data_IF_265670660683
#
_entry.id   IF_265670660683
#
_cell.length_a   1.000
_cell.length_b   1.000
_cell.length_c   1.000
_cell.angle_alpha   90.00
_cell.angle_beta   90.00
_cell.angle_gamma   90.00
#
_symmetry.space_group_name_H-M   'P 1'
#
loop_
_entity.id
_entity.type
_entity.pdbx_description
1 polymer ?
#
# COMPACT_ATOMS: atom_id res chain seq x y z
N UNK A 1 9.08 62.99 -2.19
CA UNK A 1 9.65 61.91 -1.52
C UNK A 1 10.05 61.62 -0.08
N UNK A 2 9.23 60.61 0.39
CA UNK A 2 9.68 60.32 1.64
C UNK A 2 8.90 59.18 1.98
N UNK A 3 8.98 58.30 0.60
CA UNK A 3 8.13 56.50 1.19
C UNK A 3 9.12 55.58 0.40
N UNK A 4 9.99 55.88 0.09
CA UNK A 4 10.80 54.45 -0.31
C UNK A 4 11.60 54.00 0.98
N UNK A 5 12.16 54.51 2.22
CA UNK A 5 12.74 53.66 3.11
C UNK A 5 11.90 53.44 3.89
N UNK A 6 11.06 53.49 4.47
CA UNK A 6 10.46 52.54 5.60
C UNK A 6 10.01 51.17 4.90
N UNK A 7 10.13 50.76 3.22
CA UNK A 7 9.84 49.59 2.89
C UNK A 7 11.01 48.62 2.98
N UNK A 8 11.77 49.34 2.25
CA UNK A 8 13.53 48.29 2.45
C UNK A 8 13.65 47.79 4.07
N UNK A 9 13.31 48.74 5.31
CA UNK A 9 13.68 48.42 6.52
C UNK A 9 12.60 46.96 7.28
N UNK A 10 11.51 47.03 6.63
CA UNK A 10 10.46 46.21 6.92
C UNK A 10 10.78 44.84 6.16
N UNK A 11 10.98 44.93 5.05
CA UNK A 11 11.22 43.52 4.20
C UNK A 11 12.61 42.90 4.74
N UNK A 12 13.79 43.66 5.00
CA UNK A 12 14.81 43.17 5.52
C UNK A 12 14.66 42.41 7.15
N UNK A 13 13.91 42.70 8.02
CA UNK A 13 13.84 42.37 9.28
C UNK A 13 12.81 40.90 8.95
N UNK A 14 11.77 40.88 7.67
CA UNK A 14 11.25 39.81 7.74
C UNK A 14 11.63 38.77 6.60
N UNK A 15 13.23 38.96 5.85
CA UNK A 15 13.96 37.91 5.64
C UNK A 15 14.58 37.40 6.61
N UNK A 16 14.93 38.23 7.93
CA UNK A 16 15.67 37.56 8.79
C UNK A 16 14.88 36.88 9.92
N UNK A 17 13.64 37.34 10.30
CA UNK A 17 12.88 36.03 10.44
C UNK A 17 12.78 34.64 9.64
N UNK A 18 12.49 34.59 8.41
CA UNK A 18 12.47 33.20 7.69
C UNK A 18 13.38 32.85 7.59
N UNK A 19 14.76 33.30 7.55
CA UNK A 19 15.95 32.69 7.58
C UNK A 19 16.36 31.81 8.82
N UNK A 20 15.43 31.94 10.04
CA UNK A 20 15.64 31.45 11.58
C UNK A 20 14.27 30.19 11.50
N UNK A 21 13.87 30.03 11.09
CA UNK A 21 12.59 28.51 10.81
C UNK A 21 13.06 27.81 9.43
N UNK A 22 13.89 27.98 9.14
CA UNK A 22 14.31 26.90 7.93
C UNK A 22 15.64 25.92 8.71
N UNK A 23 15.26 25.77 10.17
CA UNK A 23 16.05 24.33 10.58
C UNK A 23 15.31 23.53 9.07
N UNK A 24 16.79 22.43 8.72
CA UNK A 24 16.39 21.89 7.96
C UNK A 24 15.69 20.69 8.64
N UNK A 25 14.67 20.20 8.42
CA UNK A 25 13.55 19.18 8.65
C UNK A 25 14.45 18.41 8.54
N UNK A 26 15.12 18.07 9.95
CA UNK A 26 16.06 16.74 10.12
C UNK A 26 15.53 15.76 9.26
N UNK A 27 15.54 15.39 8.37
CA UNK A 27 15.01 13.89 7.77
C UNK A 27 15.39 13.00 8.97
N UNK A 28 14.64 12.56 9.75
CA UNK A 28 15.32 11.59 10.35
C UNK A 28 15.42 10.12 9.95
N UNK A 29 16.46 9.91 9.55
CA UNK A 29 17.29 8.32 9.18
C UNK A 29 15.98 7.55 9.26
N UNK A 30 15.21 6.84 8.34
CA UNK A 30 14.69 5.90 8.25
C UNK A 30 14.47 4.93 9.09
N UNK A 31 13.73 4.72 10.24
CA UNK A 31 14.28 3.59 11.93
C UNK A 31 15.02 2.54 10.87
N UNK A 32 15.60 1.68 11.41
CA UNK A 32 16.15 0.40 11.23
C UNK A 32 14.93 -0.61 11.29
N UNK A 33 14.89 -1.17 10.20
CA UNK A 33 14.00 -2.32 9.28
C UNK A 33 14.52 -3.55 10.46
N UNK A 34 13.56 -4.50 10.67
CA UNK A 34 13.81 -5.56 11.36
C UNK A 34 14.69 -6.08 10.54
N UNK A 35 15.27 -7.27 10.91
CA UNK A 35 15.89 -8.57 10.50
C UNK A 35 14.89 -9.41 10.11
N UNK A 36 14.50 -9.61 8.67
CA UNK A 36 13.44 -11.07 8.71
C UNK A 36 14.09 -12.37 7.97
N UNK A 37 15.62 -12.38 8.21
CA UNK A 37 16.50 -13.97 8.12
C UNK A 37 16.71 -14.38 9.23
N UNK A 38 15.99 -13.36 10.47
CA UNK A 38 16.82 -14.07 11.96
C UNK A 38 14.96 -14.72 12.09
N UNK A 39 14.28 -14.68 11.57
CA UNK A 39 12.43 -15.47 12.14
C UNK A 39 11.89 -16.20 10.42
N UNK A 40 10.87 -17.28 11.50
CA UNK A 40 10.38 -17.80 10.19
C UNK A 40 9.55 -17.11 9.34
N UNK A 41 9.43 -17.16 7.83
CA UNK A 41 8.43 -16.11 7.73
C UNK A 41 7.52 -16.54 5.64
N UNK A 42 7.25 -15.70 5.22
CA UNK A 42 6.74 -15.79 4.37
C UNK A 42 7.46 -14.56 3.44
N UNK A 43 8.00 -15.19 2.12
CA UNK A 43 9.13 -14.55 0.96
C UNK A 43 8.20 -14.33 -0.05
N UNK A 44 8.05 -13.38 -0.95
CA UNK A 44 7.77 -13.31 -2.53
C UNK A 44 8.99 -12.73 -3.55
N UNK A 45 9.21 -13.55 -4.51
CA UNK A 45 9.50 -13.18 -6.07
C UNK A 45 8.98 -12.45 -6.72
N UNK A 46 8.81 -11.44 -7.06
CA UNK A 46 8.71 -11.18 -9.12
C UNK A 46 9.80 -11.93 -9.70
N UNK A 47 8.79 -12.69 -10.66
CA UNK A 47 9.83 -13.30 -11.74
C UNK A 47 9.12 -12.97 -13.02
N UNK A 48 10.52 -11.75 -13.74
CA UNK A 48 10.05 -11.29 -15.09
C UNK A 48 10.90 -11.64 -16.08
N UNK A 49 10.28 -11.28 -17.60
CA UNK A 49 11.64 -11.58 -18.50
C UNK A 49 11.83 -12.68 -18.86
N UNK A 50 13.58 -12.97 -18.89
CA UNK A 50 14.05 -14.10 -19.59
C UNK A 50 13.88 -15.63 -18.19
N UNK A 51 13.69 -15.39 -16.87
CA UNK A 51 13.44 -15.82 -16.25
C UNK A 51 12.23 -16.50 -15.93
N UNK A 52 11.06 -16.18 -16.59
CA UNK A 52 9.89 -16.49 -17.24
C UNK A 52 9.84 -17.51 -17.92
N UNK A 53 10.78 -17.87 -18.73
CA UNK A 53 11.14 -19.14 -19.66
C UNK A 53 11.47 -20.18 -19.14
N UNK A 54 12.19 -19.95 -17.90
CA UNK A 54 12.73 -21.13 -17.16
C UNK A 54 12.24 -21.66 -16.12
N UNK A 55 11.12 -20.95 -15.93
CA UNK A 55 9.95 -20.65 -14.66
C UNK A 55 10.08 -22.12 -13.74
N UNK A 56 9.30 -23.06 -14.82
CA UNK A 56 9.28 -24.57 -14.09
C UNK A 56 10.28 -25.24 -14.06
N UNK A 57 11.26 -24.66 -14.33
CA UNK A 57 12.73 -25.82 -14.05
C UNK A 57 13.35 -24.69 -13.11
N UNK A 58 13.12 -23.64 -12.60
CA UNK A 58 13.56 -23.18 -11.04
C UNK A 58 12.62 -23.81 -9.90
N UNK A 59 11.56 -22.94 -10.48
CA UNK A 59 10.41 -23.45 -9.36
C UNK A 59 9.22 -24.20 -8.95
N UNK A 60 9.20 -25.30 -8.09
CA UNK A 60 8.25 -26.41 -8.49
C UNK A 60 7.75 -26.31 -6.92
N UNK A 61 6.41 -25.90 -6.72
CA UNK A 61 5.96 -26.04 -5.42
C UNK A 61 6.40 -27.47 -4.06
N UNK A 62 6.81 -27.10 -3.52
CA UNK A 62 6.92 -28.39 -2.02
C UNK A 62 8.67 -28.50 -2.18
N UNK A 63 9.07 -27.71 -3.44
CA UNK A 63 10.58 -27.79 -3.59
C UNK A 63 11.38 -26.53 -3.04
N UNK A 64 12.40 -26.39 -2.94
CA UNK A 64 13.74 -25.40 -3.14
C UNK A 64 13.67 -25.14 -3.96
N UNK A 65 14.04 -23.57 -4.75
CA UNK A 65 14.22 -22.62 -5.80
C UNK A 65 15.62 -23.90 -6.28
N UNK A 66 15.55 -24.43 -7.59
CA UNK A 66 16.43 -25.32 -8.41
C UNK A 66 17.79 -24.73 -8.64
N UNK A 67 17.79 -23.16 -8.80
CA UNK A 67 18.84 -22.36 -9.18
C UNK A 67 18.21 -21.05 -9.07
N UNK A 68 19.36 -20.04 -9.47
CA UNK A 68 18.70 -18.72 -8.99
C UNK A 68 19.54 -17.80 -10.59
N UNK A 69 19.28 -16.47 -10.76
CA UNK A 69 20.22 -15.61 -12.06
C UNK A 69 21.62 -15.75 -11.26
N UNK A 70 21.99 -15.81 -12.43
CA UNK A 70 23.49 -15.40 -12.01
C UNK A 70 24.35 -14.17 -12.62
N UNK A 71 23.60 -13.12 -12.89
CA UNK A 71 23.86 -11.79 -12.77
C UNK A 71 24.55 -10.98 -11.50
N UNK A 72 25.61 -9.92 -11.30
CA UNK A 72 25.91 -9.41 -10.57
C UNK A 72 24.65 -8.81 -9.99
N UNK A 73 24.24 -8.32 -8.95
CA UNK A 73 23.16 -7.61 -8.27
C UNK A 73 23.85 -6.88 -6.54
N UNK A 74 22.36 -6.09 -6.01
CA UNK A 74 22.88 -5.13 -4.78
C UNK A 74 23.70 -5.96 -3.78
N UNK A 75 23.62 -7.47 -3.78
CA UNK A 75 24.01 -8.18 -3.17
C UNK A 75 24.48 -9.49 -3.58
N UNK A 76 25.21 -9.39 -4.25
CA UNK A 76 25.92 -10.61 -5.32
C UNK A 76 26.20 -10.46 -6.49
N UNK A 77 27.65 -11.02 -6.55
CA UNK A 77 28.96 -10.51 -7.80
C UNK A 77 28.40 -11.19 -8.71
N UNK A 78 27.97 -12.84 -8.25
CA UNK A 78 27.19 -14.06 -9.05
C UNK A 78 26.06 -13.98 -9.31
N UNK A 79 25.71 -13.07 -8.84
CA UNK A 79 23.94 -13.35 -8.61
C UNK A 79 23.49 -13.76 -7.55
N UNK A 80 21.80 -13.82 -7.07
CA UNK A 80 21.25 -14.44 -6.06
C UNK A 80 19.69 -14.59 -6.50
N UNK A 81 19.16 -15.45 -5.60
CA UNK A 81 17.69 -15.28 -5.16
C UNK A 81 17.59 -14.21 -4.64
N UNK A 82 17.01 -13.04 -5.20
CA UNK A 82 16.40 -11.91 -4.79
C UNK A 82 14.63 -12.01 -4.16
N UNK A 83 14.15 -11.51 -3.34
CA UNK A 83 13.13 -12.09 -2.80
C UNK A 83 12.52 -10.44 -1.70
N UNK A 84 11.02 -10.26 -1.23
CA UNK A 84 10.56 -9.15 -0.21
C UNK A 84 9.92 -9.84 0.36
N UNK A 85 9.80 -9.42 1.53
CA UNK A 85 9.36 -10.08 2.20
C UNK A 85 7.90 -9.25 2.79
N UNK A 86 7.32 -8.34 1.76
CA UNK A 86 6.07 -7.97 1.45
C UNK A 86 5.57 -8.26 0.32
N UNK A 87 4.52 -8.60 0.26
CA UNK A 87 3.71 -9.33 -1.30
C UNK A 87 3.55 -7.45 -1.72
N UNK A 88 3.19 -6.68 -1.62
CA UNK A 88 2.98 -5.09 -2.53
C UNK A 88 4.24 -4.85 -2.93
N UNK A 89 5.64 -5.09 -1.79
CA UNK A 89 6.83 -4.67 -2.52
C UNK A 89 7.32 -5.50 -3.80
N UNK A 90 6.98 -7.03 -3.74
CA UNK A 90 7.14 -8.04 -4.65
C UNK A 90 6.21 -7.43 -6.26
N UNK A 91 4.74 -7.59 -5.79
CA UNK A 91 4.24 -6.82 -7.00
C UNK A 91 4.41 -5.58 -7.82
N UNK A 92 4.87 -4.67 -6.89
CA UNK A 92 5.81 -3.25 -7.40
C UNK A 92 6.63 -3.62 -8.40
N UNK A 93 7.36 -4.45 -7.88
CA UNK A 93 8.99 -4.84 -8.94
C UNK A 93 8.44 -5.73 -9.91
N UNK A 94 7.36 -6.49 -9.66
CA UNK A 94 7.12 -7.23 -11.31
C UNK A 94 6.50 -6.67 -12.15
N UNK A 95 5.83 -5.48 -11.00
CA UNK A 95 5.08 -4.55 -12.58
C UNK A 95 6.54 -3.45 -13.24
N UNK A 96 7.28 -2.82 -12.10
CA UNK A 96 8.56 -1.87 -13.18
C UNK A 96 9.41 -3.10 -13.77
N UNK A 97 9.19 -4.18 -13.44
CA UNK A 97 10.21 -4.95 -14.06
C UNK A 97 9.57 -6.14 -15.27
N UNK A 98 8.46 -5.87 -15.55
CA UNK A 98 7.66 -6.46 -16.92
C UNK A 98 8.18 -5.71 -17.94
N UNK A 99 8.47 -6.46 -18.94
CA UNK A 99 9.15 -6.17 -19.86
C UNK A 99 7.85 -6.34 -21.11
N UNK A 100 7.93 -4.85 -22.10
CA UNK A 100 6.43 -4.59 -22.68
C UNK A 100 6.52 -5.89 -23.82
N UNK A 101 7.21 -6.64 -24.04
CA UNK A 101 6.38 -8.29 -24.76
C UNK A 101 6.02 -9.26 -23.79
N UNK A 102 6.55 -9.25 -22.66
CA UNK A 102 5.97 -10.02 -21.53
C UNK A 102 4.46 -9.79 -21.32
N UNK A 103 3.47 -11.20 -21.37
CA UNK A 103 2.21 -11.23 -21.28
C UNK A 103 2.02 -11.09 -19.80
N UNK A 104 3.01 -11.52 -19.01
CA UNK A 104 2.83 -11.71 -17.48
C UNK A 104 3.78 -11.35 -16.80
N UNK A 105 3.97 -11.40 -15.58
CA UNK A 105 5.05 -11.59 -14.51
C UNK A 105 4.29 -12.44 -13.26
N UNK A 106 5.14 -13.30 -12.92
CA UNK A 106 4.82 -14.34 -11.69
C UNK A 106 5.28 -14.13 -10.31
N UNK A 107 4.42 -14.09 -9.32
CA UNK A 107 4.80 -14.19 -7.79
C UNK A 107 4.96 -15.43 -7.46
N UNK A 108 6.48 -15.73 -6.99
CA UNK A 108 6.75 -16.97 -6.40
C UNK A 108 6.21 -16.98 -4.75
N UNK A 109 6.05 -17.24 -3.98
CA UNK A 109 5.87 -17.04 -2.66
C UNK A 109 6.57 -18.39 -2.00
N UNK A 110 7.57 -18.28 -0.87
CA UNK A 110 8.23 -18.96 -0.53
C UNK A 110 7.93 -19.23 1.23
N UNK A 111 7.71 -20.56 1.96
CA UNK A 111 7.96 -20.36 3.12
C UNK A 111 9.65 -20.41 3.73
N UNK A 112 10.23 -19.63 4.35
CA UNK A 112 11.31 -19.70 5.30
C UNK A 112 11.60 -20.08 6.22
N UNK A 113 12.51 -21.27 6.56
CA UNK A 113 12.73 -21.84 7.68
C UNK A 113 13.98 -21.37 8.11
N UNK A 114 14.48 -20.80 9.36
CA UNK A 114 15.61 -20.34 9.36
C UNK A 114 16.95 -21.59 9.69
N UNK A 115 17.88 -21.12 9.21
CA UNK A 115 19.32 -21.92 9.01
C UNK A 115 20.00 -20.89 9.95
N UNK A 116 20.74 -21.24 11.42
CA UNK A 116 21.85 -20.18 12.29
C UNK A 116 23.32 -20.74 11.92
N UNK A 117 23.14 -22.05 11.11
CA UNK A 117 24.42 -22.09 10.53
C UNK A 117 25.31 -21.40 9.28
N UNK A 118 24.03 -20.81 8.13
CA UNK A 118 24.45 -19.96 7.40
C UNK A 118 25.24 -18.69 7.44
N UNK A 119 25.85 -18.29 7.00
CA UNK A 119 27.10 -16.71 6.78
C UNK A 119 26.00 -15.73 6.46
N UNK A 120 25.41 -15.35 7.73
CA UNK A 120 24.45 -13.89 7.06
C UNK A 120 24.93 -12.96 7.65
N UNK A 121 24.34 -11.23 6.60
CA UNK A 121 24.57 -9.86 7.01
C UNK A 121 23.32 -9.34 6.47
N UNK A 122 23.40 -8.53 7.73
CA UNK A 122 21.95 -7.49 7.62
C UNK A 122 22.47 -5.99 7.32
N UNK A 123 22.14 -5.41 6.41
CA UNK A 123 22.02 -4.11 6.76
C UNK A 123 21.06 -3.03 6.74
N UNK A 124 20.70 -2.74 7.98
CA UNK A 124 19.74 -1.91 8.74
C UNK A 124 19.09 -0.31 7.97
N UNK A 125 19.96 0.10 6.91
CA UNK A 125 19.65 0.94 6.02
C UNK A 125 21.07 1.46 5.26
N UNK A 126 20.88 2.97 4.59
CA UNK A 126 21.74 3.13 3.34
C UNK A 126 23.35 3.59 4.50
N UNK A 127 23.68 2.55 5.10
CA UNK A 127 24.74 3.05 5.53
C UNK A 127 26.37 2.46 4.89
N UNK A 128 27.31 3.88 4.72
CA UNK A 128 28.08 3.88 3.83
C UNK A 128 29.00 2.23 3.89
N UNK A 129 29.04 1.34 4.53
CA UNK A 129 29.47 -0.05 4.48
C UNK A 129 28.17 -0.61 3.84
N UNK A 130 27.26 -0.37 3.54
CA UNK A 130 25.95 -0.69 3.06
C UNK A 130 26.72 -0.62 1.42
N UNK A 131 26.84 0.76 1.42
CA UNK A 131 26.96 1.50 -0.27
C UNK A 131 28.44 0.88 -0.59
N UNK A 132 29.24 0.83 0.39
CA UNK A 132 31.06 0.03 0.13
C UNK A 132 30.52 -1.46 -0.26
N UNK A 133 29.54 -1.53 0.04
CA UNK A 133 29.15 -3.53 -0.39
C UNK A 133 28.92 -3.49 -1.17
N UNK A 134 27.55 -2.94 -1.68
CA UNK A 134 27.12 -2.67 -2.89
C UNK A 134 27.66 -2.53 -3.99
N UNK A 135 28.50 -1.45 -3.90
CA UNK A 135 29.70 -0.98 -5.27
C UNK A 135 30.42 -1.70 -5.55
N UNK A 136 31.16 -2.79 -4.07
CA UNK A 136 32.09 -3.79 -4.48
C UNK A 136 31.35 -4.75 -5.37
N UNK A 137 29.96 -5.34 -5.50
CA UNK A 137 29.19 -6.84 -6.01
C UNK A 137 29.04 -6.26 -7.59
N UNK A 138 29.52 -5.18 -7.93
CA UNK A 138 29.60 -4.07 -9.34
C UNK A 138 30.90 -4.57 -10.17
N UNK A 139 31.83 -4.41 -9.16
CA UNK A 139 33.51 -4.65 -9.90
C UNK A 139 33.78 -5.63 -10.81
N UNK A 140 34.52 -5.54 -11.57
CA UNK A 140 34.44 -6.53 -12.75
C UNK A 140 35.93 -7.61 -12.42
N UNK A 141 36.16 -7.42 -11.34
CA UNK A 141 37.35 -8.82 -10.55
C UNK A 141 37.07 -8.86 -9.53
N UNK A 142 36.26 -10.41 -8.90
CA UNK A 142 36.15 -10.64 -7.99
C UNK A 142 35.57 -12.16 -7.75
N UNK A 143 36.64 -12.93 -7.10
CA UNK A 143 36.57 -14.10 -6.50
C UNK A 143 34.76 -14.93 -6.87
N UNK A 144 34.57 -16.06 -7.25
CA UNK A 144 33.33 -16.55 -8.04
C UNK A 144 32.84 -17.34 -6.40
N UNK A 145 33.54 -17.14 -5.27
CA UNK A 145 33.17 -17.73 -3.98
C UNK A 145 31.74 -16.84 -3.48
N UNK A 146 31.14 -16.70 -2.93
CA UNK A 146 30.29 -16.01 -2.15
C UNK A 146 30.37 -15.63 -0.82
N UNK A 147 30.94 -14.80 -0.40
CA UNK A 147 31.37 -14.42 1.10
C UNK A 147 30.10 -14.78 2.43
N UNK A 148 28.93 -14.72 1.57
CA UNK A 148 27.96 -14.23 2.29
C UNK A 148 27.04 -15.59 2.02
N UNK A 149 25.72 -16.23 2.80
CA UNK A 149 25.09 -17.11 1.85
C UNK A 149 23.77 -16.57 1.73
N UNK A 150 23.55 -15.91 2.91
CA UNK A 150 22.35 -14.49 3.10
C UNK A 150 22.66 -13.22 3.38
N UNK A 151 22.39 -12.08 2.22
CA UNK A 151 22.35 -10.83 2.74
C UNK A 151 20.70 -10.35 2.53
N UNK A 152 20.74 -9.37 3.74
CA UNK A 152 19.44 -8.32 3.49
C UNK A 152 19.64 -6.85 3.76
N UNK A 153 18.84 -6.18 3.02
CA UNK A 153 19.35 -4.57 3.14
C UNK A 153 18.21 -3.94 2.31
N UNK A 154 18.98 -2.60 2.15
CA UNK A 154 17.90 -2.00 1.18
C UNK A 154 17.56 -2.01 -0.27
N UNK A 155 16.83 -1.92 -0.95
CA UNK A 155 17.21 -1.90 -2.44
C UNK A 155 17.85 -0.61 -3.27
N UNK A 156 18.94 -0.74 -3.99
CA UNK A 156 19.91 0.16 -4.44
C UNK A 156 19.47 0.71 -5.47
N UNK A 157 19.61 2.02 -5.68
CA UNK A 157 19.64 2.92 -6.45
C UNK A 157 20.82 4.25 -6.74
N UNK A 158 21.21 4.07 -8.51
CA UNK A 158 22.08 4.64 -8.61
C UNK A 158 23.52 3.53 -8.70
N UNK A 159 24.36 4.08 -8.43
CA UNK A 159 25.77 3.69 -8.50
C UNK A 159 27.11 4.57 -8.40
N UNK A 160 28.50 3.35 -7.34
CA UNK A 160 29.30 4.68 -7.18
C UNK A 160 28.54 5.90 -5.95
N UNK A 161 29.26 7.34 -6.14
CA UNK A 161 28.91 7.73 -5.47
C UNK A 161 27.77 8.19 -5.70
N UNK A 162 26.76 8.06 -6.34
CA UNK A 162 25.41 8.08 -6.57
C UNK A 162 24.38 7.42 -5.90
N UNK A 163 25.21 6.00 -5.06
CA UNK A 163 24.38 4.94 -4.87
C UNK A 163 23.77 5.11 -3.81
N UNK A 164 22.15 5.08 -3.03
CA UNK A 164 21.54 5.50 -2.68
C UNK A 164 20.30 4.39 -1.93
N UNK A 165 19.98 4.36 -0.90
CA UNK A 165 18.49 3.18 -0.90
C UNK A 165 17.25 3.80 -1.61
N UNK A 166 16.78 3.17 -2.30
CA UNK A 166 15.59 3.40 -2.83
C UNK A 166 14.29 3.50 -1.78
N UNK A 167 13.70 4.63 -2.11
CA UNK A 167 12.80 5.20 -1.17
C UNK A 167 11.47 5.16 -1.85
N UNK A 168 10.27 4.29 -1.72
CA UNK A 168 9.05 4.18 -1.99
C UNK A 168 8.77 5.17 -1.99
N UNK A 169 8.18 6.22 -2.91
CA UNK A 169 7.70 7.62 -3.10
C UNK A 169 6.26 7.82 -2.97
N UNK A 170 5.83 6.86 -2.22
CA UNK A 170 4.13 6.58 -2.01
C UNK A 170 4.30 6.63 -0.16
N UNK A 171 5.59 5.74 0.30
CA UNK A 171 5.09 5.49 1.67
C UNK A 171 6.59 5.94 2.31
N UNK A 172 7.46 6.81 1.80
CA UNK A 172 8.73 7.37 2.38
C UNK A 172 9.39 6.14 2.91
N UNK A 173 9.08 5.02 3.05
CA UNK A 173 10.14 4.41 3.50
C UNK A 173 11.01 3.21 2.93
N UNK A 174 12.39 2.81 2.95
CA UNK A 174 12.89 2.15 2.04
C UNK A 174 12.61 0.87 1.62
N UNK A 175 12.59 0.41 0.54
CA UNK A 175 12.12 -0.45 0.02
C UNK A 175 13.27 -1.72 0.02
N UNK A 176 12.86 -2.81 1.14
CA UNK A 176 13.52 -4.12 1.48
C UNK A 176 13.90 -5.28 0.62
N UNK A 177 15.08 -5.97 0.76
CA UNK A 177 15.26 -6.92 0.08
C UNK A 177 16.14 -7.70 0.31
N UNK A 178 16.03 -9.25 0.30
CA UNK A 178 17.15 -10.58 0.36
C UNK A 178 17.05 -11.20 -0.26
N UNK A 179 18.64 -11.78 -0.45
CA UNK A 179 19.18 -12.74 -1.11
C UNK A 179 19.77 -13.42 -0.68
N UNK A 180 19.18 -14.89 -1.31
CA UNK A 180 20.26 -16.18 -0.88
C UNK A 180 20.59 -16.51 -2.25
N UNK A 181 22.18 -16.71 -1.55
CA UNK A 181 23.15 -16.78 -2.58
C UNK A 181 24.08 -18.60 -2.74
N UNK A 182 23.67 -18.59 -1.20
CA UNK A 182 24.39 -19.96 -1.56
C UNK A 182 23.32 -21.44 -1.84
N UNK A 183 23.78 -22.80 -1.96
CA UNK A 183 22.20 -23.53 -2.28
C UNK A 183 22.05 -24.13 -1.07
N UNK A 184 22.83 -23.68 0.12
CA UNK A 184 22.58 -24.22 1.03
C UNK A 184 21.20 -23.13 1.76
N UNK A 185 21.86 -22.11 1.56
CA UNK A 185 20.67 -20.58 1.36
C UNK A 185 19.31 -21.05 0.80
N UNK A 186 19.12 -21.22 -0.36
CA UNK A 186 18.33 -21.45 -1.43
C UNK A 186 17.24 -22.86 -0.79
N UNK A 187 17.95 -23.78 0.33
CA UNK A 187 17.39 -25.02 0.46
C UNK A 187 16.50 -24.30 1.99
N UNK A 188 17.00 -23.45 2.40
CA UNK A 188 15.91 -22.74 3.98
C UNK A 188 14.28 -22.39 2.89
N UNK A 189 14.54 -22.20 1.50
CA UNK A 189 13.21 -22.08 1.24
C UNK A 189 12.08 -23.07 0.65
N UNK A 190 11.04 -23.14 0.67
CA UNK A 190 9.83 -23.71 -0.48
C UNK A 190 9.01 -23.00 -1.01
N UNK A 191 9.20 -23.24 -2.35
CA UNK A 191 8.11 -22.95 -3.17
C UNK A 191 6.68 -23.44 -2.18
N UNK A 192 5.99 -22.40 -2.39
CA UNK A 192 4.44 -22.73 -1.48
C UNK A 192 3.53 -22.22 -3.28
N UNK A 193 3.53 -21.14 -3.22
CA UNK A 193 2.85 -20.74 -4.44
C UNK A 193 3.53 -20.05 -5.58
N UNK A 194 2.39 -19.93 -6.89
CA UNK A 194 3.58 -19.31 -8.33
C UNK A 194 2.01 -19.02 -9.06
N UNK A 195 2.01 -18.14 -8.70
CA UNK A 195 0.70 -17.31 -9.36
C UNK A 195 1.06 -16.28 -10.87
N UNK A 196 0.77 -16.22 -11.69
CA UNK A 196 0.87 -15.40 -12.93
C UNK A 196 -0.25 -13.97 -12.42
N UNK A 197 0.41 -13.27 -12.70
CA UNK A 197 -0.12 -11.96 -12.92
C UNK A 197 0.16 -10.82 -14.49
N UNK A 198 -1.01 -10.59 -14.83
CA UNK A 198 -0.79 -9.46 -16.03
C UNK A 198 0.30 -8.49 -16.36
N UNK A 199 1.12 -7.99 -16.71
CA UNK A 199 1.50 -6.59 -16.86
C UNK A 199 0.49 -5.53 -16.76
N UNK A 200 0.64 -4.50 -15.96
CA UNK A 200 -0.26 -3.50 -16.05
C UNK A 200 -0.32 -2.79 -17.59
N UNK A 201 -0.73 -3.64 -18.44
CA UNK A 201 -1.60 -2.79 -18.90
C UNK A 201 -3.11 -3.27 -19.08
N UNK A 202 -3.93 -1.76 -19.44
CA UNK A 202 -5.09 -2.26 -19.33
C UNK A 202 -6.18 -3.59 -19.53
N UNK A 203 -6.35 -3.72 -18.79
CA UNK A 203 -7.56 -4.64 -18.93
C UNK A 203 -7.22 -6.03 -19.35
N UNK A 204 -7.87 -7.24 -18.54
CA UNK A 204 -8.82 -7.81 -17.24
C UNK A 204 -8.67 -9.14 -17.22
N UNK A 205 -8.78 -9.52 -16.16
CA UNK A 205 -9.54 -10.50 -15.75
C UNK A 205 -9.94 -11.34 -16.08
N UNK A 206 -9.59 -12.42 -16.86
CA UNK A 206 -10.24 -13.83 -17.02
C UNK A 206 -9.26 -14.21 -17.56
N UNK A 207 -8.74 -15.02 -16.34
CA UNK A 207 -7.88 -16.90 -15.75
C UNK A 207 -8.17 -17.44 -14.85
N UNK A 208 -9.05 -16.66 -13.68
CA UNK A 208 -9.01 -17.56 -12.17
C UNK A 208 -9.96 -18.12 -11.69
N UNK A 209 -10.95 -18.36 -12.83
CA UNK A 209 -12.43 -18.92 -12.41
C UNK A 209 -12.26 -20.68 -13.18
N UNK A 210 -10.86 -21.38 -13.22
CA UNK A 210 -11.22 -22.79 -13.65
C UNK A 210 -10.15 -23.51 -13.09
N UNK A 211 -9.28 -22.98 -11.93
CA UNK A 211 -8.56 -23.78 -11.21
C UNK A 211 -8.82 -23.97 -9.74
N UNK A 212 -10.09 -23.67 -9.49
CA UNK A 212 -10.14 -23.24 -8.16
C UNK A 212 -11.63 -24.72 -7.78
N UNK A 213 -12.14 -25.24 -8.95
CA UNK A 213 -13.32 -25.95 -8.42
C UNK A 213 -12.52 -27.22 -8.13
N UNK A 214 -11.25 -27.96 -8.39
CA UNK A 214 -10.90 -29.11 -8.00
C UNK A 214 -10.18 -29.10 -6.37
N UNK A 215 -9.97 -28.84 -6.12
CA UNK A 215 -9.29 -28.64 -4.83
C UNK A 215 -10.36 -28.54 -3.53
N UNK A 216 -11.62 -28.39 -3.55
CA UNK A 216 -12.74 -28.27 -2.32
C UNK A 216 -13.08 -29.40 -2.26
N UNK A 217 -12.50 -30.40 -2.00
CA UNK A 217 -12.83 -31.98 -2.02
C UNK A 217 -11.64 -32.65 -1.01
N UNK A 218 -12.00 -32.29 0.46
CA UNK A 218 -11.55 -32.93 1.60
C UNK A 218 -10.70 -32.08 2.10
N UNK A 219 -11.39 -31.39 3.33
CA UNK A 219 -11.34 -30.08 4.33
C UNK A 219 -12.08 -29.64 5.17
N UNK A 220 -12.85 -30.16 6.43
CA UNK A 220 -13.72 -29.72 7.01
C UNK A 220 -12.62 -27.87 7.53
N UNK A 221 -13.52 -27.29 6.92
CA UNK A 221 -13.71 -25.05 7.39
C UNK A 221 -13.89 -24.97 8.95
N UNK A 222 -13.56 -24.96 9.52
CA UNK A 222 -13.20 -23.59 10.51
C UNK A 222 -13.07 -22.66 10.20
N UNK A 223 -13.99 -21.77 9.84
CA UNK A 223 -14.21 -20.94 9.08
C UNK A 223 -13.70 -19.36 10.22
N UNK A 224 -11.84 -19.46 9.96
CA UNK A 224 -11.47 -18.07 11.18
C UNK A 224 -11.79 -16.59 10.75
N UNK A 225 -12.53 -16.58 11.57
CA UNK A 225 -13.20 -15.41 11.42
C UNK A 225 -12.13 -13.86 11.15
N UNK A 226 -12.20 -12.92 10.32
CA UNK A 226 -10.77 -12.10 10.07
C UNK A 226 -10.69 -11.43 11.68
N UNK A 227 -9.47 -10.50 11.41
CA UNK A 227 -9.36 -9.74 12.57
C UNK A 227 -9.78 -8.77 12.57
N UNK A 228 -10.09 -8.13 13.80
CA UNK A 228 -10.43 -6.78 14.33
C UNK A 228 -10.07 -5.53 13.70
N UNK A 229 -10.77 -4.81 13.53
CA UNK A 229 -9.98 -3.62 12.86
C UNK A 229 -9.65 -2.54 14.12
N UNK A 230 -8.80 -1.74 13.55
CA UNK A 230 -7.57 -0.65 14.90
C UNK A 230 -8.60 0.16 14.26
N UNK A 231 -8.49 0.84 15.89
CA UNK A 231 -9.10 2.72 15.51
C UNK A 231 -8.16 3.56 15.28
N UNK A 232 -8.13 4.37 14.57
CA UNK A 232 -7.58 5.20 14.00
C UNK A 232 -8.10 6.92 14.28
N UNK A 233 -9.23 7.45 15.20
CA UNK A 233 -9.53 8.30 15.52
C UNK A 233 -9.31 9.02 16.83
N UNK A 234 -8.14 8.43 17.52
CA UNK A 234 -8.18 8.34 18.98
C UNK A 234 -7.04 8.90 18.95
N UNK A 235 -5.93 9.32 17.82
CA UNK A 235 -4.60 9.77 17.35
C UNK A 235 -4.56 10.53 16.23
N UNK A 236 -3.86 11.59 16.03
CA UNK A 236 -3.18 12.80 15.16
C UNK A 236 -2.92 11.57 14.12
N UNK A 237 -3.15 11.48 12.83
CA UNK A 237 -3.22 10.93 11.39
C UNK A 237 -3.18 11.07 10.19
N UNK A 238 -2.85 10.73 9.37
CA UNK A 238 -3.34 10.83 7.85
C UNK A 238 -4.35 10.25 7.64
N UNK A 239 -5.27 10.85 6.51
CA UNK A 239 -6.59 9.87 5.50
C UNK A 239 -6.69 10.53 4.14
N UNK A 240 -6.93 9.27 3.82
CA UNK A 240 -7.34 9.62 1.67
C UNK A 240 -8.20 9.12 1.74
N UNK A 241 -8.91 9.97 0.36
CA UNK A 241 -10.20 10.41 0.02
C UNK A 241 -9.92 9.83 -1.67
N UNK A 242 -10.48 9.11 -2.33
CA UNK A 242 -10.37 9.43 -3.99
C UNK A 242 -11.40 9.72 -4.28
N UNK A 243 -11.67 10.96 -5.20
CA UNK A 243 -13.13 11.46 -5.42
C UNK A 243 -13.10 10.90 -7.07
N UNK A 244 -14.01 10.70 -7.29
CA UNK A 244 -14.80 10.04 -8.83
C UNK A 244 -16.33 10.98 -9.05
N UNK A 245 -16.48 10.17 -10.36
CA UNK A 245 -18.12 10.63 -10.49
C UNK A 245 -17.69 12.07 -11.11
N UNK A 246 -19.48 12.32 -10.13
CA UNK A 246 -19.59 13.93 -10.14
C UNK A 246 -19.22 14.84 -9.14
N UNK A 247 -18.18 13.98 -8.54
CA UNK A 247 -18.08 14.97 -7.68
C UNK A 247 -16.34 15.39 -7.67
N UNK A 248 -16.53 14.63 -9.26
CA UNK A 248 -14.76 15.13 -9.43
C UNK A 248 -15.13 17.40 -10.18
N UNK A 249 -15.72 17.47 -10.47
CA UNK A 249 -16.06 18.80 -10.59
C UNK A 249 -16.16 19.88 -9.13
N UNK A 250 -16.54 19.16 -8.07
CA UNK A 250 -16.48 19.94 -6.83
C UNK A 250 -14.96 19.71 -6.39
N UNK A 251 -14.20 18.90 -6.95
CA UNK A 251 -12.91 19.36 -5.74
C UNK A 251 -12.56 20.77 -5.86
N UNK A 252 -12.27 21.45 -6.69
CA UNK A 252 -11.28 23.02 -6.33
C UNK A 252 -12.01 24.11 -5.58
N UNK A 253 -13.51 23.09 -5.31
CA UNK A 253 -14.32 24.30 -3.98
C UNK A 253 -14.26 23.39 -2.66
N UNK A 254 -14.44 21.99 -2.92
CA UNK A 254 -14.67 21.18 -1.38
C UNK A 254 -12.97 20.92 -1.20
N UNK A 255 -12.28 20.95 -1.74
CA UNK A 255 -11.43 20.72 -1.26
C UNK A 255 -9.83 21.52 -1.73
N UNK A 256 -9.73 22.32 -0.79
CA UNK A 256 -8.79 23.39 -0.97
C UNK A 256 -7.82 23.07 0.08
N UNK A 257 -6.45 23.40 -0.51
CA UNK A 257 -5.42 23.07 0.39
C UNK A 257 -5.41 24.08 1.45
N UNK A 258 -4.63 23.69 3.08
CA UNK A 258 -4.90 24.29 4.35
C UNK A 258 -6.08 24.27 4.73
N UNK A 259 -6.89 24.12 4.20
CA UNK A 259 -8.63 24.37 4.66
C UNK A 259 -9.17 23.17 4.99
N UNK A 260 -10.08 23.00 6.04
CA UNK A 260 -10.96 21.32 6.03
C UNK A 260 -12.18 21.44 4.58
N UNK A 261 -12.29 20.53 4.37
CA UNK A 261 -12.78 19.95 3.62
C UNK A 261 -14.50 21.03 3.52
N UNK A 262 -15.13 21.20 2.60
CA UNK A 262 -15.87 22.51 2.57
C UNK A 262 -17.40 22.07 2.60
N UNK A 263 -17.75 20.58 2.37
CA UNK A 263 -19.05 20.09 2.55
C UNK A 263 -19.02 18.67 2.04
N UNK A 264 -19.38 17.27 2.30
CA UNK A 264 -19.98 16.38 1.63
C UNK A 264 -20.85 15.58 0.62
N UNK A 265 -21.30 14.88 0.04
CA UNK A 265 -22.51 14.36 -0.52
C UNK A 265 -23.48 14.24 0.22
N UNK A 266 -24.93 14.46 0.09
CA UNK A 266 -25.96 14.09 1.17
C UNK A 266 -26.86 12.42 1.05
N UNK A 267 -26.15 11.52 0.36
CA UNK A 267 -26.64 10.75 0.62
C UNK A 267 -26.31 9.38 1.45
N UNK A 268 -27.34 9.01 1.67
CA UNK A 268 -27.23 8.24 2.62
C UNK A 268 -25.97 6.69 2.32
N UNK A 269 -25.33 6.75 3.28
CA UNK A 269 -24.00 5.39 3.28
C UNK A 269 -24.35 4.74 4.44
N UNK A 270 -22.68 3.82 4.74
CA UNK A 270 -22.55 2.70 5.68
C UNK A 270 -23.16 3.56 6.81
N UNK A 271 -22.63 4.86 7.32
CA UNK A 271 -22.10 5.56 8.66
C UNK A 271 -23.00 6.82 8.55
N UNK A 272 -24.15 7.30 7.65
CA UNK A 272 -24.67 8.14 7.67
C UNK A 272 -25.44 8.24 6.92
N UNK A 273 -26.95 8.22 7.76
CA UNK A 273 -28.27 8.26 7.07
C UNK A 273 -28.74 9.74 6.07
N UNK A 274 -27.42 10.89 6.00
CA UNK A 274 -27.95 12.27 5.69
C UNK A 274 -26.37 12.16 5.11
N UNK A 275 -25.62 11.25 4.76
CA UNK A 275 -24.27 11.18 4.23
C UNK A 275 -23.22 11.42 4.64
N UNK A 276 -22.07 11.52 4.29
CA UNK A 276 -20.42 11.73 5.03
C UNK A 276 -19.74 11.92 4.02
N UNK A 277 -18.71 12.69 4.48
CA UNK A 277 -17.33 12.30 4.17
C UNK A 277 -16.85 10.82 4.33
N UNK A 278 -15.83 10.14 3.53
CA UNK A 278 -15.85 8.69 3.40
C UNK A 278 -14.17 9.13 3.05
N UNK A 279 -13.40 8.36 4.01
CA UNK A 279 -11.64 8.36 3.72
C UNK A 279 -11.86 6.94 4.24
N UNK A 280 -9.88 6.47 3.64
CA UNK A 280 -9.39 5.13 4.09
C UNK A 280 -8.22 6.15 4.60
N UNK A 281 -7.29 5.26 5.42
CA UNK A 281 -6.28 5.27 6.42
C UNK A 281 -4.97 4.54 5.94
N UNK A 282 -5.46 3.75 4.66
CA UNK A 282 -4.44 3.39 3.69
C UNK A 282 -4.38 4.17 2.52
N UNK A 283 -3.38 4.35 1.84
CA UNK A 283 -3.65 5.22 0.46
C UNK A 283 -3.73 4.01 -0.46
N UNK A 284 -3.35 3.03 -0.45
CA UNK A 284 -3.32 1.54 -1.54
C UNK A 284 -4.95 1.39 -1.41
N UNK A 285 -5.35 1.50 -0.21
CA UNK A 285 -7.00 1.06 -0.14
C UNK A 285 -7.83 2.42 -0.51
N UNK A 286 -6.91 3.44 -0.85
CA UNK A 286 -7.91 4.85 -1.33
C UNK A 286 -7.60 4.85 -2.98
N UNK A 287 -6.12 4.30 -3.47
CA UNK A 287 -6.20 4.30 -4.76
C UNK A 287 -6.73 3.01 -5.13
N UNK A 288 -7.24 1.61 -4.50
CA UNK A 288 -7.93 0.71 -5.16
C UNK A 288 -9.16 0.65 -5.24
N UNK A 289 -9.96 2.42 -4.79
CA UNK A 289 -10.86 2.44 -4.32
C UNK A 289 -11.40 3.16 -5.73
N UNK A 290 -10.17 4.53 -6.33
CA UNK A 290 -10.53 5.49 -7.21
C UNK A 290 -9.99 4.80 -8.35
N UNK A 291 -9.59 3.59 -8.58
CA UNK A 291 -9.37 3.27 -10.07
C UNK A 291 -10.66 2.13 -9.68
N UNK A 292 -11.13 1.86 -9.18
CA UNK A 292 -12.56 0.77 -9.01
C UNK A 292 -13.29 1.83 -9.31
N UNK A 293 -13.92 3.04 -8.93
CA UNK A 293 -14.99 3.83 -9.07
C UNK A 293 -15.26 4.96 -10.03
N UNK A 294 -13.77 5.29 -10.56
CA UNK A 294 -13.77 6.10 -11.75
C UNK A 294 -14.39 5.30 -12.80
N UNK A 295 -15.54 6.63 -13.18
CA UNK A 295 -16.29 5.96 -14.71
C UNK A 295 -15.60 5.90 -15.85
N UNK A 296 -16.06 5.06 -16.71
CA UNK A 296 -15.38 4.72 -18.19
C UNK A 296 -15.46 6.26 -19.19
N UNK A 297 -16.20 7.34 -18.59
CA UNK A 297 -15.95 8.26 -19.33
C UNK A 297 -15.20 9.11 -18.70
N UNK A 298 -14.61 8.83 -17.79
CA UNK A 298 -13.91 9.46 -16.96
C UNK A 298 -11.76 9.28 -17.24
N UNK A 299 -11.09 9.66 -17.47
CA UNK A 299 -9.63 9.33 -17.85
C UNK A 299 -8.56 9.82 -15.99
N UNK A 300 -9.03 9.79 -15.19
CA UNK A 300 -8.78 10.13 -14.23
C UNK A 300 -9.57 9.81 -12.83
N UNK A 301 -9.30 9.89 -11.58
CA UNK A 301 -9.69 10.51 -10.34
C UNK A 301 -8.47 11.53 -9.57
N UNK A 302 -9.44 12.08 -8.40
CA UNK A 302 -8.70 13.18 -7.95
C UNK A 302 -8.18 12.08 -6.12
N UNK A 303 -7.11 12.10 -5.99
CA UNK A 303 -6.83 11.15 -4.62
C UNK A 303 -6.16 12.86 -3.70
N UNK A 304 -7.16 12.94 -2.44
CA UNK A 304 -7.04 13.83 -1.70
C UNK A 304 -6.31 13.57 -0.09
N UNK A 305 -5.52 14.03 0.03
CA UNK A 305 -4.51 14.01 1.35
C UNK A 305 -5.17 14.56 2.67
N UNK A 306 -5.79 14.12 3.64
CA UNK A 306 -5.82 15.02 5.22
C UNK A 306 -4.60 14.86 5.94
N UNK A 307 -4.64 15.80 6.40
CA UNK A 307 -4.03 15.39 7.96
C UNK A 307 -5.54 15.84 8.96
N UNK A 308 -5.60 14.28 10.26
CA UNK A 308 -6.11 14.68 10.64
C UNK A 308 -5.81 14.88 12.28
N UNK A 309 -6.60 15.70 12.93
CA UNK A 309 -6.47 16.50 14.43
C UNK A 309 -7.23 15.58 15.04
N UNK A 310 -7.69 14.65 16.54
CA UNK A 310 -8.56 14.59 17.12
C UNK A 310 -9.41 15.78 17.92
N UNK A 311 -10.60 15.40 17.73
CA UNK A 311 -11.51 16.40 18.69
C UNK A 311 -11.97 15.89 19.79
N UNK A 312 -11.57 15.62 21.41
CA UNK A 312 -12.35 14.99 22.35
C UNK A 312 -13.57 15.42 22.49
N UNK A 313 -14.61 16.82 21.93
CA UNK A 313 -15.61 17.08 22.33
C UNK A 313 -16.36 16.56 20.99
N UNK A 314 -16.02 15.83 20.10
CA UNK A 314 -16.87 15.37 19.36
C UNK A 314 -17.45 13.87 19.75
N UNK A 315 -18.48 13.56 19.20
CA UNK A 315 -18.94 12.75 19.50
C UNK A 315 -18.62 11.30 18.32
N UNK A 316 -17.99 10.04 18.68
CA UNK A 316 -17.48 9.32 17.81
C UNK A 316 -17.85 7.81 17.95
N UNK A 317 -17.97 7.19 16.89
CA UNK A 317 -18.08 5.55 17.20
C UNK A 317 -17.62 4.85 16.40
N UNK A 318 -16.72 3.70 17.21
CA UNK A 318 -15.49 3.03 16.17
C UNK A 318 -16.49 1.73 16.10
N UNK A 319 -16.23 0.43 15.28
CA UNK A 319 -16.70 -0.44 15.11
C UNK A 319 -15.29 -1.31 14.54
N UNK A 320 -15.09 -2.52 15.71
CA UNK A 320 -14.03 -3.03 15.32
C UNK A 320 -14.09 -4.44 14.33
N UNK A 321 -15.70 -4.24 13.69
CA UNK A 321 -16.09 -5.10 12.89
C UNK A 321 -17.18 -5.98 12.83
N UNK A 322 -17.85 -6.77 11.43
CA UNK A 322 -19.44 -7.09 11.56
C UNK A 322 -19.83 -7.52 12.61
N UNK A 323 -20.15 -6.91 13.51
CA UNK A 323 -21.04 -7.60 14.90
C UNK A 323 -22.40 -7.49 14.67
N UNK A 324 -22.91 -7.82 15.08
CA UNK A 324 -24.70 -7.80 15.04
C UNK A 324 -25.17 -5.86 15.10
N UNK A 325 -24.38 -5.40 16.24
CA UNK A 325 -24.16 -3.74 16.20
C UNK A 325 -24.10 -3.17 14.97
N UNK A 326 -22.59 -3.47 14.62
CA UNK A 326 -22.70 -2.83 13.61
C UNK A 326 -23.66 -2.98 12.31
N UNK A 327 -23.74 -4.36 12.15
CA UNK A 327 -25.42 -4.78 11.03
C UNK A 327 -26.08 -3.78 11.27
N UNK A 328 -26.75 -3.57 12.10
CA UNK A 328 -27.88 -2.54 12.72
C UNK A 328 -27.39 -1.13 12.57
N UNK A 329 -26.64 -0.84 12.94
CA UNK A 329 -26.08 0.85 12.64
C UNK A 329 -26.16 1.03 10.92
N UNK A 330 -25.65 -0.07 10.48
CA UNK A 330 -25.48 0.26 8.97
C UNK A 330 -26.88 0.13 8.32
N UNK A 331 -27.37 -0.68 8.43
CA UNK A 331 -29.13 -0.79 8.22
C UNK A 331 -29.51 -0.19 8.61
N UNK A 332 -29.83 0.49 9.80
CA UNK A 332 -30.64 1.62 10.02
C UNK A 332 -30.62 3.32 8.93
N UNK A 333 -28.62 3.40 8.76
CA UNK A 333 -29.30 4.21 7.90
C UNK A 333 -29.46 4.59 6.45
N UNK A 334 -29.58 3.29 5.63
CA UNK A 334 -30.51 2.93 4.58
C UNK A 334 -32.06 2.60 4.92
N UNK A 335 -32.65 3.22 5.46
CA UNK A 335 -34.15 2.59 6.13
C UNK A 335 -34.83 4.09 5.78
N UNK A 336 -36.16 4.08 4.86
CA UNK A 336 -36.88 5.17 4.46
C UNK A 336 -37.60 6.18 5.51
N UNK A 337 -36.56 6.05 6.93
CA UNK A 337 -37.92 6.94 7.92
C UNK A 337 -36.65 7.29 8.96
N UNK A 338 -34.99 7.53 8.65
CA UNK A 338 -34.70 7.55 10.39
C UNK A 338 -33.49 8.63 9.51
N UNK A 339 -34.56 9.87 10.02
CA UNK A 339 -34.28 11.42 10.39
C UNK A 339 -33.65 10.89 12.27
N UNK A 340 -33.65 9.84 13.03
CA UNK A 340 -33.11 9.68 14.01
C UNK A 340 -32.39 8.70 14.32
N UNK A 341 -31.70 8.27 12.99
CA UNK A 341 -29.96 7.67 13.47
C UNK A 341 -29.12 8.16 14.37
N UNK A 342 -28.31 7.62 15.33
CA UNK A 342 -27.89 8.57 16.18
C UNK A 342 -26.96 9.02 15.69
N UNK A 343 -26.74 10.61 15.95
CA UNK A 343 -25.73 11.39 15.07
C UNK A 343 -23.75 11.50 16.00
N UNK A 344 -23.70 10.76 14.99
CA UNK A 344 -21.94 11.15 15.86
C UNK A 344 -21.57 12.02 14.71
N UNK A 345 -20.45 12.77 15.01
CA UNK A 345 -19.90 13.55 14.59
C UNK A 345 -18.99 12.62 12.94
N UNK A 346 -18.19 11.64 13.88
CA UNK A 346 -17.47 10.85 13.14
C UNK A 346 -17.37 9.49 13.73
N UNK A 347 -17.93 8.54 12.21
CA UNK A 347 -17.88 7.05 12.67
C UNK A 347 -16.66 6.56 12.25
N UNK A 348 -16.33 5.02 12.34
CA UNK A 348 -15.53 4.56 11.40
C UNK A 348 -15.45 3.03 11.69
N UNK A 349 -15.46 1.73 11.25
CA UNK A 349 -15.57 0.34 11.18
C UNK A 349 -15.13 0.04 9.68
N UNK A 350 -15.39 -1.52 9.75
CA UNK A 350 -15.71 -1.67 8.16
C UNK A 350 -16.15 -1.42 7.07
N UNK A 351 -15.63 -1.64 5.81
CA UNK A 351 -17.01 -1.42 4.85
C UNK A 351 -18.02 -2.67 4.41
N UNK A 352 -19.03 -2.00 4.38
CA UNK A 352 -20.33 -2.96 4.15
C UNK A 352 -19.87 -3.56 3.01
N UNK A 353 -20.50 -4.98 2.85
CA UNK A 353 -21.18 -5.40 1.31
C UNK A 353 -22.34 -5.97 1.69
N UNK A 354 -23.19 -6.33 0.72
CA UNK A 354 -24.64 -6.94 0.71
C UNK A 354 -26.01 -6.15 1.45
N UNK A 355 -26.88 -6.58 1.93
CA UNK A 355 -27.62 -5.31 2.20
C UNK A 355 -29.07 -6.52 3.70
N UNK A 356 -29.05 -6.00 4.42
CA UNK A 356 -30.33 -6.31 5.02
C UNK A 356 -29.57 -7.65 6.31
N UNK A 357 -30.56 -8.83 5.92
CA UNK A 357 -29.69 -9.64 6.14
C UNK A 357 -28.63 -10.55 5.64
N UNK A 358 -27.83 -9.70 4.44
CA UNK A 358 -26.51 -10.44 3.75
C UNK A 358 -25.59 -9.39 3.98
N UNK A 359 -25.98 -8.29 5.03
CA UNK A 359 -24.76 -7.46 5.38
C UNK A 359 -23.92 -8.09 5.87
N UNK A 360 -22.70 -7.90 5.48
CA UNK A 360 -21.25 -8.11 6.13
C UNK A 360 -20.21 -7.56 5.78
N UNK A 361 -19.09 -7.05 6.37
CA UNK A 361 -18.02 -6.64 6.07
C UNK A 361 -17.31 -7.20 5.11
N UNK A 362 -16.79 -6.38 4.29
CA UNK A 362 -15.79 -6.67 3.32
C UNK A 362 -14.69 -7.24 3.62
N UNK A 363 -14.61 -7.92 3.49
CA UNK A 363 -12.91 -9.07 3.65
C UNK A 363 -12.20 -8.84 2.06
N UNK A 364 -10.86 -8.47 2.23
CA UNK A 364 -9.90 -8.40 1.24
C UNK A 364 -10.11 -9.43 0.77
N UNK A 365 -9.96 -10.65 -0.35
CA UNK A 365 -9.65 -11.72 -0.43
C UNK A 365 -8.25 -12.35 -0.91
N UNK A 366 -7.15 -11.62 -0.86
CA UNK A 366 -5.63 -11.37 -0.85
C UNK A 366 -5.64 -11.29 0.96
N UNK A 367 -5.88 -10.76 1.32
CA UNK A 367 -5.52 -10.47 2.92
C UNK A 367 -5.98 -11.35 3.57
N UNK A 368 -7.13 -11.32 3.88
CA UNK A 368 -8.38 -11.94 4.18
C UNK A 368 -8.63 -10.73 6.00
N UNK A 369 -7.97 -9.66 5.58
CA UNK A 369 -8.61 -8.65 6.67
C UNK A 369 -9.64 -7.69 5.91
N UNK A 370 -10.46 -7.32 6.85
CA UNK A 370 -11.52 -6.46 6.71
C UNK A 370 -11.41 -5.16 6.41
N UNK A 371 -11.64 -4.18 5.63
CA UNK A 371 -11.19 -2.87 4.80
C UNK A 371 -11.36 -1.74 5.83
N UNK A 372 -10.77 -0.77 6.35
CA UNK A 372 -11.59 0.03 7.34
C UNK A 372 -11.85 1.76 6.53
N UNK A 373 -12.94 1.92 6.83
CA UNK A 373 -13.17 3.44 6.44
C UNK A 373 -13.80 4.30 7.72
N UNK A 374 -13.29 5.24 7.38
CA UNK A 374 -13.67 6.80 8.63
C UNK A 374 -14.97 7.61 7.76
N UNK A 375 -16.07 7.65 8.18
CA UNK A 375 -17.09 8.88 7.98
C UNK A 375 -16.96 10.22 8.46
N UNK A 376 -16.76 11.35 7.99
CA UNK A 376 -16.56 12.60 8.79
C UNK A 376 -18.47 12.96 8.48
N UNK A 377 -19.33 13.25 9.62
CA UNK A 377 -20.84 13.29 9.35
C UNK A 377 -20.82 14.79 9.66
N UNK A 378 -20.63 15.44 10.29
CA UNK A 378 -20.93 17.24 10.67
C UNK A 378 -19.69 17.86 10.28
N UNK A 379 -20.19 19.14 10.28
CA UNK A 379 -19.25 20.18 9.88
C UNK A 379 -17.98 19.89 10.96
N UNK A 380 -18.44 19.97 12.10
CA UNK A 380 -17.50 20.13 13.01
C UNK A 380 -16.76 18.16 13.16
N UNK A 381 -17.22 17.56 12.33
CA UNK A 381 -16.23 16.12 12.64
C UNK A 381 -15.34 16.64 10.78
N UNK A 382 -15.57 17.38 10.20
CA UNK A 382 -14.80 18.03 8.59
C UNK A 382 -13.89 18.64 9.32
N UNK A 383 -14.07 19.88 10.16
CA UNK A 383 -13.30 20.95 11.23
C UNK A 383 -11.96 19.88 11.63
N UNK A 384 -11.76 18.41 11.55
CA UNK A 384 -10.74 17.99 12.51
C UNK A 384 -9.86 17.72 10.71
N UNK A 385 -9.97 17.75 9.73
CA UNK A 385 -9.16 17.43 8.41
C UNK A 385 -8.57 18.47 8.20
N UNK A 386 -7.62 18.57 7.75
CA UNK A 386 -7.19 19.55 6.57
C UNK A 386 -6.71 18.64 5.39
N UNK A 387 -7.00 19.40 4.60
CA UNK A 387 -6.73 18.77 3.06
C UNK A 387 -4.93 19.49 3.01
N UNK A 388 -4.35 18.59 2.75
CA UNK A 388 -2.65 18.77 2.93
C UNK A 388 -2.48 18.78 0.99
N UNK A 389 -3.11 17.71 0.21
CA UNK A 389 -2.53 17.53 -1.03
C UNK A 389 -3.57 16.89 -2.04
N UNK A 390 -3.74 17.72 -3.13
CA UNK A 390 -5.42 17.14 -4.12
C UNK A 390 -4.42 16.86 -5.02
N UNK A 391 -4.34 15.59 -5.78
CA UNK A 391 -3.58 15.00 -7.05
C UNK A 391 -4.50 14.49 -7.85
N UNK A 392 -3.94 14.89 -8.88
CA UNK A 392 -5.11 13.81 -9.96
C UNK A 392 -4.42 12.79 -10.52
N UNK A 393 -4.80 11.95 -10.19
CA UNK A 393 -4.30 10.25 -10.63
C UNK A 393 -4.90 9.80 -11.89
N UNK A 394 -4.00 9.69 -13.14
CA UNK A 394 -4.60 9.34 -14.01
C UNK A 394 -5.18 7.88 -14.05
N UNK A 395 -5.99 7.80 -15.03
CA UNK A 395 -6.72 6.11 -14.84
C UNK A 395 -6.70 6.36 -16.49
N UNK A 396 -6.64 4.88 -16.90
CA UNK A 396 -6.17 4.18 -18.28
C UNK A 396 -7.84 4.12 -18.71
N UNK A 397 -8.44 3.99 -19.85
CA UNK A 397 -9.63 4.16 -19.84
C UNK A 397 -10.35 2.77 -19.82
N UNK A 398 -11.53 3.14 -18.84
CA UNK A 398 -12.28 1.95 -18.39
C UNK A 398 -13.29 1.44 -19.51
N UNK A 399 -13.14 -0.07 -20.27
CA UNK A 399 -13.98 -0.90 -20.66
C UNK A 399 -15.26 -1.16 -20.08
N UNK A 400 -16.47 -1.28 -20.40
CA UNK A 400 -17.59 -2.03 -19.43
C UNK A 400 -17.62 -3.20 -18.52
N UNK A 401 -16.29 -3.95 -18.83
CA UNK A 401 -16.39 -4.95 -18.66
C UNK A 401 -15.25 -5.37 -17.09
N UNK A 402 -14.81 -3.66 -16.63
CA UNK A 402 -13.51 -3.67 -15.57
C UNK A 402 -14.45 -3.90 -13.87
N UNK A 403 -13.82 -5.47 -13.51
CA UNK A 403 -14.18 -5.60 -12.13
C UNK A 403 -13.90 -4.56 -11.01
N UNK A 404 -14.74 -3.59 -10.39
CA UNK A 404 -14.64 -3.47 -9.41
C UNK A 404 -14.12 -3.83 -8.31
N UNK A 405 -13.19 -3.45 -7.05
CA UNK A 405 -12.10 -3.97 -6.22
C UNK A 405 -13.16 -4.31 -5.17
N UNK A 406 -14.19 -3.65 -5.18
CA UNK A 406 -15.39 -3.59 -4.24
C UNK A 406 -16.89 -3.76 -5.23
N UNK A 407 -16.97 -5.01 -5.56
CA UNK A 407 -17.90 -4.50 -7.04
C UNK A 407 -19.57 -4.76 -5.96
N UNK A 408 -19.60 -5.05 -4.50
CA UNK A 408 -20.82 -5.02 -4.28
C UNK A 408 -20.74 -4.46 -2.60
N UNK A 409 -19.83 -3.41 -3.02
CA UNK A 409 -19.87 -2.34 -1.70
C UNK A 409 -20.93 -1.18 -1.55
N UNK A 410 -22.07 -0.88 -0.50
CA UNK A 410 -22.77 -0.01 -0.48
C UNK A 410 -22.61 1.41 -0.96
N UNK A 411 -21.19 1.85 -0.73
CA UNK A 411 -20.95 3.37 -0.44
C UNK A 411 -20.64 3.52 -2.32
N UNK A 412 -21.76 4.87 -2.38
CA UNK A 412 -21.40 5.51 -3.07
C UNK A 412 -20.10 6.93 -3.52
#
# INVERSE_FOLDING_TARGET
MKSTTLFTTVLSLLLCVFAAVAAPAVKRAPPPLPSFLQNSGTFYRAVTGQELKILQNVYRKGFPPASHATLAGDFSPTGALYVFNDLNEAHKWGQAFTLPQDTQYVIVQFTYTPNFQLRKQTFSGGSQQWASFVNNNYQPQRTTTPRFDMVEGPVSVGRGATLQPFVDPDTGNQLWQGAFISAAAMNTLVVQNIVAFPPATLFTTVLSILLYVFAAAAAPTTSKAPPPLPSFLKKSGTFFRAVTGAELALVPTVYQKGKPPASHATLAGDFSATGALYVFNDINEAHKWGESFTLPKDNHYVLVQFTYTPNTKLSTKSFSGGTADWAAFVTSNYAPQTATSPKFDIVEGPISVGRGATLQPFVDATTGAQLWQGAFVSTAGMDTLTVQNVVTVPVAKKGSSSTRFCPTCNIQ
#
